data_IF_663175017935
#
_entry.id   IF_663175017935
#
_cell.length_a   1.000
_cell.length_b   1.000
_cell.length_c   1.000
_cell.angle_alpha   90.00
_cell.angle_beta   90.00
_cell.angle_gamma   90.00
#
_symmetry.space_group_name_H-M   'P 1'
#
loop_
_entity.id
_entity.type
_entity.pdbx_description
1 polymer ?
#
# COMPACT_ATOMS: atom_id res chain seq x y z
N UNK A 1 -5.41 3.79 -7.65
CA UNK A 1 -4.96 4.35 -6.34
C UNK A 1 -5.27 4.80 -5.27
N UNK A 2 -5.61 3.88 -4.68
CA UNK A 2 -6.37 4.33 -3.20
C UNK A 2 -5.55 5.02 -3.06
N UNK A 3 -5.56 6.47 -1.76
CA UNK A 3 -4.43 6.92 -0.71
C UNK A 3 -4.08 6.26 -0.15
N UNK A 4 -2.79 6.87 0.72
CA UNK A 4 -1.59 6.71 1.49
C UNK A 4 -2.44 6.13 2.54
N UNK A 5 -3.20 6.92 3.16
CA UNK A 5 -4.24 6.73 4.36
C UNK A 5 -4.95 5.39 4.24
N UNK A 6 -5.63 5.22 3.38
CA UNK A 6 -6.11 3.92 3.31
C UNK A 6 -5.45 2.57 3.52
N UNK A 7 -4.47 2.78 2.91
CA UNK A 7 -3.51 1.28 3.26
C UNK A 7 -2.61 1.09 4.58
N UNK A 8 -2.38 2.42 5.32
CA UNK A 8 -1.59 2.25 6.63
C UNK A 8 -2.69 1.90 7.39
N UNK A 9 -3.96 2.79 7.29
CA UNK A 9 -5.05 2.23 8.28
C UNK A 9 -5.03 1.09 8.07
N UNK A 10 -5.86 0.27 6.91
CA UNK A 10 -5.65 -1.28 6.68
C UNK A 10 -4.66 -2.00 7.37
N UNK A 11 -3.17 -1.14 7.01
CA UNK A 11 -2.23 -2.26 7.69
C UNK A 11 -1.89 -2.19 9.06
N UNK A 12 -2.47 -1.10 9.82
CA UNK A 12 -2.96 -1.08 11.34
C UNK A 12 -3.66 -2.16 11.93
N UNK A 13 -4.68 -1.79 11.19
CA UNK A 13 -5.93 -2.90 11.62
C UNK A 13 -5.41 -4.67 11.61
N UNK A 14 -4.95 -5.01 10.63
CA UNK A 14 -4.38 -6.32 9.75
C UNK A 14 -2.81 -6.70 11.20
N UNK A 15 -2.50 -5.39 11.33
CA UNK A 15 -1.63 -6.02 12.47
C UNK A 15 -2.05 -6.44 13.71
N UNK A 16 -2.88 -6.08 14.08
CA UNK A 16 -3.55 -6.51 15.37
C UNK A 16 -4.28 -8.15 15.50
N UNK A 17 -4.40 -8.01 14.21
CA UNK A 17 -4.79 -9.84 13.81
C UNK A 17 -3.35 -10.70 14.12
N UNK A 18 -2.20 -10.38 13.74
CA UNK A 18 -1.59 -11.01 13.38
C UNK A 18 -0.68 -11.70 14.46
N UNK A 19 -0.12 -13.09 14.19
CA UNK A 19 0.58 -14.01 15.27
C UNK A 19 1.98 -13.14 15.78
N UNK A 20 1.84 -13.29 17.53
CA UNK A 20 3.05 -12.60 18.59
C UNK A 20 4.17 -12.45 17.48
N UNK A 21 4.13 -13.49 16.65
CA UNK A 21 6.36 -13.54 16.01
C UNK A 21 5.75 -12.34 14.70
N UNK A 22 4.96 -12.41 14.22
CA UNK A 22 4.73 -11.26 12.78
C UNK A 22 4.76 -9.98 13.40
N UNK A 23 3.95 -9.91 14.49
CA UNK A 23 3.51 -8.64 15.26
C UNK A 23 4.73 -8.00 15.53
N UNK A 24 5.42 -8.77 16.49
CA UNK A 24 7.00 -8.20 17.23
C UNK A 24 8.19 -7.79 16.09
N UNK A 25 8.15 -8.77 14.53
CA UNK A 25 9.05 -8.46 13.67
C UNK A 25 8.17 -6.82 12.95
N UNK A 26 7.17 -6.77 12.91
CA UNK A 26 6.48 -5.42 12.15
C UNK A 26 7.01 -4.52 13.44
N UNK A 27 6.52 -4.62 14.71
CA UNK A 27 7.14 -3.39 15.85
C UNK A 27 8.29 -3.22 15.83
N UNK A 28 9.32 -4.22 15.67
CA UNK A 28 10.74 -3.62 15.61
C UNK A 28 11.12 -3.11 14.44
N UNK A 29 9.92 -2.71 13.52
CA UNK A 29 10.61 -2.75 12.07
C UNK A 29 9.51 -1.71 11.32
N UNK A 30 9.28 -1.01 12.53
CA UNK A 30 7.68 -0.34 11.88
C UNK A 30 7.76 0.34 10.83
N UNK A 31 8.76 1.79 11.09
CA UNK A 31 8.90 2.07 9.72
C UNK A 31 9.08 1.55 8.43
N UNK A 32 9.46 0.44 7.93
CA UNK A 32 9.56 -0.10 7.11
C UNK A 32 8.22 -1.39 6.32
N UNK A 33 7.55 -1.29 7.38
CA UNK A 33 6.35 -1.82 7.75
C UNK A 33 5.49 -0.90 7.06
N UNK A 34 5.29 0.50 7.52
CA UNK A 34 4.38 1.30 6.90
C UNK A 34 4.97 2.02 5.37
N UNK A 35 6.66 1.81 5.38
CA UNK A 35 6.96 2.03 3.69
C UNK A 35 6.27 0.87 2.86
N UNK A 36 6.48 -0.32 3.41
CA UNK A 36 5.67 -1.28 2.81
C UNK A 36 3.88 -1.32 2.06
N UNK A 37 3.44 -0.34 3.40
CA UNK A 37 2.38 -0.25 2.89
C UNK A 37 1.83 0.63 1.77
N UNK A 38 2.70 1.60 1.14
CA UNK A 38 2.85 2.11 0.19
C UNK A 38 2.51 1.69 -1.07
N UNK A 39 3.16 0.23 -0.73
CA UNK A 39 3.04 -0.65 -1.64
C UNK A 39 4.26 0.01 -2.76
N UNK A 40 3.51 -0.29 -4.68
CA UNK A 40 4.72 0.30 -5.49
C UNK A 40 4.27 2.09 -5.74
N UNK A 41 3.46 2.28 -4.89
CA UNK A 41 2.82 4.12 -5.16
C UNK A 41 4.01 5.07 -4.77
N UNK A 42 4.67 4.41 -3.86
CA UNK A 42 6.37 5.74 -3.68
C UNK A 42 6.45 6.35 -4.54
N UNK A 43 6.68 5.39 -5.96
CA UNK A 43 7.21 5.87 -6.88
C UNK A 43 6.26 6.81 -7.94
N UNK A 44 5.54 6.98 -7.63
CA UNK A 44 4.67 8.58 -7.99
C UNK A 44 4.86 9.53 -7.99
N UNK A 45 5.58 9.59 -6.47
CA UNK A 45 5.95 10.55 -6.01
C UNK A 45 7.13 11.42 -6.47
N UNK A 46 8.33 10.52 -6.94
CA UNK A 46 8.92 11.17 -7.86
C UNK A 46 8.63 11.60 -9.07
N UNK A 47 8.90 12.87 -9.28
CA UNK A 47 9.22 13.69 -10.54
C UNK A 47 7.91 13.80 -10.75
N UNK A 48 6.71 14.18 -9.86
CA UNK A 48 4.87 13.90 -9.67
C UNK A 48 4.03 14.57 -11.45
N UNK A 49 4.76 15.28 -12.10
CA UNK A 49 4.25 16.16 -13.10
C UNK A 49 4.78 15.73 -13.88
N UNK A 50 3.92 15.02 -14.75
CA UNK A 50 4.03 14.30 -16.45
C UNK A 50 4.66 12.64 -16.13
N UNK A 51 5.19 12.37 -17.39
CA UNK A 51 5.34 10.86 -17.45
C UNK A 51 7.00 10.97 -17.03
N UNK A 52 7.65 10.06 -16.39
CA UNK A 52 8.67 9.43 -16.19
C UNK A 52 9.24 7.78 -16.22
N UNK A 53 10.68 7.61 -16.25
CA UNK A 53 10.73 6.04 -15.83
C UNK A 53 10.37 5.28 -14.47
N UNK A 54 10.55 5.76 -13.84
CA UNK A 54 10.17 5.75 -12.29
C UNK A 54 8.46 5.70 -12.17
N UNK A 55 7.95 6.61 -12.48
CA UNK A 55 6.65 6.57 -12.26
C UNK A 55 5.45 5.33 -13.39
N UNK A 56 6.16 4.99 -14.31
CA UNK A 56 5.65 4.33 -15.63
C UNK A 56 6.25 2.66 -14.65
N UNK A 57 7.31 2.49 -13.74
CA UNK A 57 7.84 1.60 -13.23
C UNK A 57 6.69 1.17 -12.22
N UNK A 58 6.06 2.40 -11.63
CA UNK A 58 5.03 2.55 -10.69
C UNK A 58 4.18 1.44 -11.71
N UNK A 59 3.32 2.35 -12.71
CA UNK A 59 2.08 1.44 -13.24
C UNK A 59 2.44 -0.02 -13.60
N UNK A 60 3.62 0.07 -13.85
CA UNK A 60 3.80 -1.42 -14.54
C UNK A 60 3.59 -2.29 -13.50
N UNK A 61 3.98 -2.27 -12.26
CA UNK A 61 3.95 -3.06 -11.08
C UNK A 61 2.77 -3.28 -10.54
N UNK A 62 1.95 -2.26 -10.97
CA UNK A 62 0.36 -2.17 -10.49
C UNK A 62 -0.12 -3.48 -11.35
N UNK A 63 0.12 -3.60 -12.92
CA UNK A 63 -0.14 -4.19 -13.84
C UNK A 63 0.00 -5.81 -13.69
N UNK A 64 1.31 -5.97 -12.52
CA UNK A 64 1.57 -7.61 -12.63
C UNK A 64 0.98 -8.25 -11.50
N UNK A 65 1.12 -9.70 -11.60
CA UNK A 65 0.49 -10.52 -10.50
C UNK A 65 1.27 -10.46 -9.71
N UNK A 66 0.96 -9.92 -8.38
CA UNK A 66 1.88 -10.03 -7.01
C UNK A 66 2.50 -11.18 -6.77
N UNK A 67 1.89 -12.43 -7.43
CA UNK A 67 2.82 -13.99 -7.14
C UNK A 67 4.23 -13.65 -7.35
N UNK A 68 4.64 -12.99 -8.57
CA UNK A 68 5.77 -13.20 -9.34
C UNK A 68 6.41 -11.96 -8.26
N UNK A 69 6.24 -10.78 -7.70
CA UNK A 69 7.21 -9.60 -6.75
C UNK A 69 7.49 -11.07 -5.32
N UNK A 70 5.90 -11.55 -4.69
CA UNK A 70 6.06 -12.24 -3.54
C UNK A 70 7.10 -13.31 -3.73
N UNK A 71 7.09 -14.06 -4.95
CA UNK A 71 8.21 -15.06 -4.84
C UNK A 71 9.62 -14.65 -5.44
N UNK A 72 9.78 -13.56 -5.85
CA UNK A 72 11.12 -13.25 -6.02
C UNK A 72 11.85 -12.69 -4.77
N UNK A 73 10.51 -12.17 -3.86
CA UNK A 73 11.46 -11.38 -2.34
C UNK A 73 11.18 -12.47 -1.51
N UNK A 74 10.81 -14.06 -1.59
CA UNK A 74 10.68 -14.67 -0.78
C UNK A 74 12.76 -15.60 -1.17
N UNK A 75 12.80 -15.58 -2.20
CA UNK A 75 13.92 -15.89 -2.65
C UNK A 75 15.09 -15.12 -2.39
N UNK A 76 14.83 -13.89 -2.12
CA UNK A 76 15.97 -12.28 -1.63
C UNK A 76 16.01 -12.78 0.15
N UNK A 77 14.76 -12.82 0.75
CA UNK A 77 15.19 -12.56 1.72
C UNK A 77 15.36 -14.13 2.69
N UNK A 78 15.43 -15.13 1.79
CA UNK A 78 15.89 -16.35 2.36
C UNK A 78 17.70 -15.68 2.41
N UNK A 79 17.87 -15.56 1.68
CA UNK A 79 19.58 -15.43 1.33
C UNK A 79 19.87 -14.22 2.60
N UNK A 80 19.38 -13.14 3.14
CA UNK A 80 19.62 -12.14 3.50
C UNK A 80 19.73 -12.26 5.38
N UNK A 81 21.10 -11.69 5.89
CA UNK A 81 21.53 -12.08 6.89
C UNK A 81 20.55 -11.51 8.37
N UNK A 82 20.08 -10.44 7.73
CA UNK A 82 19.13 -9.73 8.32
C UNK A 82 17.70 -9.87 7.87
N UNK A 83 16.89 -10.93 7.80
CA UNK A 83 15.31 -11.79 6.94
C UNK A 83 14.49 -10.54 8.02
N UNK A 84 14.42 -10.07 9.35
CA UNK A 84 13.46 -9.16 9.60
C UNK A 84 13.27 -7.90 9.32
N UNK A 85 14.17 -7.47 9.35
CA UNK A 85 13.97 -5.47 8.05
C UNK A 85 13.23 -6.01 7.41
N UNK A 86 13.79 -7.12 6.12
CA UNK A 86 13.21 -6.94 4.91
C UNK A 86 11.75 -7.84 4.79
N UNK A 87 11.35 -8.80 6.28
CA UNK A 87 9.76 -8.84 6.25
C UNK A 87 8.86 -8.40 6.34
N UNK A 88 9.39 -7.47 7.49
CA UNK A 88 8.70 -5.96 8.09
C UNK A 88 8.13 -5.08 6.80
N UNK A 89 9.02 -5.06 5.35
CA UNK A 89 8.70 -4.18 4.39
C UNK A 89 7.86 -5.30 3.28
N UNK A 90 8.05 -6.38 3.46
CA UNK A 90 7.07 -7.70 2.80
C UNK A 90 5.68 -7.83 3.16
N UNK A 91 5.84 -7.66 4.76
CA UNK A 91 3.85 -7.33 4.90
C UNK A 91 3.27 -6.42 4.88
N UNK A 92 4.31 -5.57 5.00
CA UNK A 92 3.69 -4.13 4.41
C UNK A 92 3.01 -4.40 2.90
N UNK A 93 3.80 -4.42 2.30
CA UNK A 93 3.63 -4.77 0.66
C UNK A 93 2.67 -5.63 0.30
N UNK A 94 2.40 -6.95 1.11
CA UNK A 94 1.36 -7.78 1.16
C UNK A 94 -0.08 -7.02 0.90
N UNK A 95 0.08 -6.10 2.47
CA UNK A 95 -1.20 -5.71 2.82
C UNK A 95 -1.55 -4.68 1.79
N UNK A 96 -0.82 -4.15 0.99
CA UNK A 96 -1.00 -2.82 0.06
C UNK A 96 -1.85 -3.88 -1.27
N UNK A 97 -1.10 -5.08 -1.80
CA UNK A 97 -1.75 -5.74 -2.61
C UNK A 97 -3.16 -6.37 -1.99
N UNK A 98 -3.01 -6.67 -1.02
CA UNK A 98 -4.29 -7.31 -0.81
C UNK A 98 -5.95 -5.97 -0.86
N UNK A 99 -5.30 -5.14 -0.41
CA UNK A 99 -6.23 -3.88 -0.26
C UNK A 99 -6.48 -3.41 -1.56
N UNK A 100 -5.51 -3.08 -2.61
CA UNK A 100 -6.20 -3.01 -4.07
C UNK A 100 -6.97 -4.14 -4.54
N UNK A 101 -6.38 -5.26 -4.31
CA UNK A 101 -7.09 -6.32 -5.17
C UNK A 101 -8.76 -6.58 -4.73
N UNK A 102 -8.86 -5.89 -3.32
CA UNK A 102 -10.28 -5.87 -3.08
C UNK A 102 -11.26 -4.95 -3.51
N UNK A 103 -9.84 -3.72 -3.21
CA UNK A 103 -11.07 -2.22 -3.91
C UNK A 103 -11.15 -2.07 -5.11
N UNK A 104 -10.00 -2.73 -6.48
CA UNK A 104 -10.13 -1.71 -7.47
C UNK A 104 -11.18 -2.60 -8.16
N UNK A 105 -11.49 -3.81 -8.57
CA UNK A 105 -12.90 -3.94 -9.14
C UNK A 105 -14.52 -3.45 -8.87
N UNK A 106 -14.47 -3.02 -7.30
CA UNK A 106 -15.67 -1.99 -7.10
C UNK A 106 -15.38 -0.80 -7.37
N UNK A 107 -14.35 0.12 -7.81
CA UNK A 107 -14.00 1.25 -8.22
C UNK A 107 -13.97 1.20 -9.46
N UNK A 108 -13.43 -0.08 -10.51
CA UNK A 108 -13.43 0.24 -11.43
C UNK A 108 -14.87 0.14 -12.13
N UNK A 109 -15.82 -0.50 -11.44
CA UNK A 109 -17.04 -0.86 -11.65
C UNK A 109 -17.74 0.79 -11.38
N UNK A 110 -17.76 1.12 -10.21
CA UNK A 110 -18.12 2.54 -10.17
C UNK A 110 -18.07 3.59 -11.07
N UNK A 111 -17.03 4.12 -11.56
CA UNK A 111 -16.35 4.45 -12.49
C UNK A 111 -17.13 5.08 -13.52
N UNK A 112 -17.52 3.42 -14.15
CA UNK A 112 -18.43 3.36 -15.22
C UNK A 112 -19.74 4.27 -15.49
N UNK A 113 -20.12 4.18 -13.97
CA UNK A 113 -21.39 5.07 -13.95
C UNK A 113 -21.66 6.38 -13.05
N UNK A 114 -20.95 6.82 -13.05
CA UNK A 114 -19.98 8.30 -11.76
C UNK A 114 -19.52 8.78 -12.63
N UNK A 115 -19.69 10.06 -13.10
CA UNK A 115 -18.24 11.03 -14.00
C UNK A 115 -17.41 11.58 -12.80
N UNK A 116 -16.78 10.56 -12.47
CA UNK A 116 -15.72 11.04 -11.16
C UNK A 116 -14.36 10.39 -11.71
N UNK A 117 -13.12 10.51 -11.82
CA UNK A 117 -11.70 9.85 -11.98
C UNK A 117 -11.83 8.93 -11.04
N UNK A 118 -11.00 7.39 -11.21
CA UNK A 118 -10.60 6.50 -10.58
C UNK A 118 -9.75 7.10 -8.87
N UNK A 119 -8.70 7.71 -9.43
CA UNK A 119 -8.25 8.60 -8.22
C UNK A 119 -8.84 9.53 -7.67
N UNK A 120 -10.35 9.89 -7.91
CA UNK A 120 -10.92 11.28 -7.29
C UNK A 120 -12.01 10.12 -5.92
N UNK A 121 -12.09 8.84 -6.28
CA UNK A 121 -12.87 8.00 -5.69
C UNK A 121 -11.98 7.73 -4.96
N UNK A 122 -10.88 7.11 -5.07
CA UNK A 122 -9.54 7.20 -3.82
C UNK A 122 -9.12 8.20 -2.71
N UNK A 123 -9.09 8.91 -3.61
CA UNK A 123 -9.25 10.33 -2.54
C UNK A 123 -9.87 10.61 -1.39
N UNK A 124 -11.23 10.58 -2.03
CA UNK A 124 -12.43 10.73 -0.86
C UNK A 124 -12.70 9.34 -0.34
N UNK A 125 -12.75 8.51 -0.22
CA UNK A 125 -12.11 6.87 0.61
C UNK A 125 -11.44 7.29 1.59
N UNK A 126 -9.91 8.11 1.12
CA UNK A 126 -8.88 8.47 2.52
C UNK A 126 -9.44 9.41 2.96
N UNK A 127 -9.99 10.57 2.78
CA UNK A 127 -10.97 11.82 3.18
C UNK A 127 -11.87 11.42 4.03
N UNK A 128 -12.83 10.01 3.86
CA UNK A 128 -13.48 9.05 4.56
C UNK A 128 -13.19 9.00 5.85
N UNK A 129 -12.16 8.21 5.56
CA UNK A 129 -11.19 7.22 6.37
C UNK A 129 -10.69 7.89 7.83
N UNK A 130 -10.20 8.97 7.52
CA UNK A 130 -9.25 10.38 8.13
C UNK A 130 -10.48 10.62 9.09
N UNK A 131 -11.37 10.92 8.33
CA UNK A 131 -13.17 11.68 9.18
C UNK A 131 -13.13 10.78 10.01
N UNK A 132 -13.32 9.59 9.96
CA UNK A 132 -14.09 8.73 10.67
C UNK A 132 -12.98 8.30 11.83
N UNK A 133 -11.80 8.58 11.34
CA UNK A 133 -10.45 8.37 12.81
C UNK A 133 -10.42 9.50 13.77
N UNK A 134 -10.81 10.43 13.27
CA UNK A 134 -11.10 11.73 13.77
C UNK A 134 -9.65 13.04 13.33
N UNK A 135 -9.29 12.69 12.34
CA UNK A 135 -8.43 12.97 11.41
C UNK A 135 -8.72 14.33 10.75
N UNK A 136 -7.81 15.61 10.66
CA UNK A 136 -7.98 16.82 9.39
C UNK A 136 -7.73 16.45 8.35
N UNK A 137 -8.23 15.92 7.41
CA UNK A 137 -7.79 15.72 5.67
C UNK A 137 -7.50 16.38 5.08
N UNK A 138 -7.46 17.67 6.09
CA UNK A 138 -6.61 18.64 4.71
C UNK A 138 -4.95 19.62 5.61
N UNK A 139 -5.44 19.14 6.76
CA UNK A 139 -4.07 19.93 7.97
C UNK A 139 -3.49 18.51 8.46
N UNK A 140 -2.37 18.49 8.36
CA UNK A 140 -1.28 17.42 9.08
C UNK A 140 -0.85 18.52 10.70
N UNK A 141 -0.94 17.75 11.42
CA UNK A 141 -0.62 18.34 12.65
C UNK A 141 1.01 17.64 13.11
#
# INVERSE_FOLDING_TARGET
MPTTYAHYRFGQEVKEHLSEEIRKIILENETLYNIGLHGPDILFYYRPIGFNTINQTGVALHNTIGIEFFNNGKKKIKKHPDNNVALAYLFGFICHFMLDSECHPYINESIKTIPVSHSAVEAEMDRMLMIKDGLDPIKYK
#
